data_IF_323547573038
#
_entry.id   IF_323547573038
#
_cell.length_a   1.000
_cell.length_b   1.000
_cell.length_c   1.000
_cell.angle_alpha   90.00
_cell.angle_beta   90.00
_cell.angle_gamma   90.00
#
_symmetry.space_group_name_H-M   'P 1'
#
loop_
_entity.id
_entity.type
_entity.pdbx_description
1 polymer ?
#
# COMPACT_ATOMS: atom_id res chain seq x y z
N UNK A 1 9.93 -7.10 3.05
CA UNK A 1 10.33 -7.61 4.18
C UNK A 1 9.65 -6.80 5.77
N UNK A 2 9.16 -5.61 5.96
CA UNK A 2 7.98 -5.18 6.87
C UNK A 2 6.22 -5.58 6.62
N UNK A 3 6.28 -6.53 5.61
CA UNK A 3 4.78 -6.75 5.56
C UNK A 3 3.53 -5.57 4.45
N UNK A 4 4.27 -4.95 3.85
CA UNK A 4 4.09 -3.48 3.14
C UNK A 4 2.40 -4.48 1.91
N UNK A 5 3.37 -5.28 0.79
CA UNK A 5 2.29 -5.89 0.12
C UNK A 5 1.30 -6.89 0.35
N UNK A 6 1.71 -7.60 1.42
CA UNK A 6 0.87 -8.75 2.23
C UNK A 6 0.31 -7.85 3.25
N UNK A 7 0.01 -6.72 3.65
CA UNK A 7 -0.70 -5.78 4.36
C UNK A 7 -1.72 -5.32 3.02
N UNK A 8 -1.08 -4.29 1.73
CA UNK A 8 -1.90 -4.37 0.78
C UNK A 8 -2.65 -5.28 0.04
N UNK A 9 -2.33 -6.71 -0.14
CA UNK A 9 -3.48 -7.56 -0.56
C UNK A 9 -4.66 -7.83 0.46
N UNK A 10 -4.04 -8.21 1.90
CA UNK A 10 -4.92 -8.64 2.52
C UNK A 10 -6.04 -7.72 3.54
N UNK A 11 -5.62 -6.00 4.06
CA UNK A 11 -6.90 -5.14 3.32
C UNK A 11 -7.48 -5.01 2.84
N UNK A 12 -7.29 -5.22 0.99
CA UNK A 12 -7.45 -4.70 -0.02
C UNK A 12 -8.96 -6.08 -0.35
N UNK A 13 -8.57 -7.42 -0.11
CA UNK A 13 -9.54 -8.43 -0.25
C UNK A 13 -10.63 -8.33 1.32
N UNK A 14 -10.02 -7.45 2.18
CA UNK A 14 -10.91 -7.54 3.66
C UNK A 14 -11.87 -6.48 3.07
N UNK A 15 -11.88 -5.06 2.53
CA UNK A 15 -12.44 -4.54 2.16
C UNK A 15 -13.18 -4.84 1.58
N UNK A 16 -12.59 -5.38 0.04
CA UNK A 16 -13.91 -5.87 -1.12
C UNK A 16 -14.92 -6.97 -0.27
N UNK A 17 -14.48 -7.63 0.47
CA UNK A 17 -15.35 -8.65 1.21
C UNK A 17 -16.05 -8.04 2.30
N UNK A 18 -15.89 -6.64 2.84
CA UNK A 18 -16.79 -5.59 3.37
C UNK A 18 -17.55 -5.18 2.55
N UNK A 19 -17.55 -5.23 1.27
CA UNK A 19 -18.69 -4.63 0.07
C UNK A 19 -18.39 -3.31 -0.52
N UNK A 20 -16.91 -3.02 -0.59
CA UNK A 20 -16.39 -1.55 -0.76
C UNK A 20 -15.81 -1.88 -2.41
N UNK A 21 -15.50 -0.85 -3.04
CA UNK A 21 -15.56 -0.94 -4.40
C UNK A 21 -13.84 -0.67 -4.18
N UNK A 22 -13.07 -1.25 -4.47
CA UNK A 22 -11.30 -1.74 -4.08
C UNK A 22 -10.54 -1.73 -5.16
N UNK A 23 -9.24 -0.61 -5.58
CA UNK A 23 -8.49 -0.86 -6.23
C UNK A 23 -7.01 -0.84 -5.39
N UNK A 24 -5.96 -1.63 -5.83
CA UNK A 24 -4.76 -1.98 -5.36
C UNK A 24 -4.12 -1.59 -6.50
N UNK A 25 -2.50 -1.12 -6.36
CA UNK A 25 -1.94 -0.17 -7.21
C UNK A 25 -0.56 -0.80 -6.98
N UNK A 26 0.21 -1.12 -8.38
CA UNK A 26 1.58 -1.83 -7.44
C UNK A 26 2.20 -0.91 -8.04
N UNK A 27 3.26 -0.15 -6.77
CA UNK A 27 3.97 0.76 -7.18
C UNK A 27 5.46 0.16 -6.54
N UNK A 28 6.14 -0.92 -7.09
CA UNK A 28 6.87 -1.39 -7.53
C UNK A 28 7.58 -2.34 -7.98
N UNK A 29 8.95 -1.91 -8.89
CA UNK A 29 8.75 -2.68 -10.17
C UNK A 29 9.27 -4.05 -9.55
N UNK A 30 9.00 -4.67 -8.56
CA UNK A 30 9.73 -6.03 -8.50
C UNK A 30 8.26 -6.39 -8.72
N UNK A 31 7.07 -5.89 -8.69
CA UNK A 31 5.54 -6.36 -9.19
C UNK A 31 5.08 -7.59 -7.83
N UNK A 32 5.71 -7.15 -6.65
CA UNK A 32 5.16 -8.15 -5.94
C UNK A 32 3.29 -8.69 -5.26
N UNK A 33 3.10 -7.21 -5.61
CA UNK A 33 1.81 -7.30 -5.29
C UNK A 33 1.05 -8.07 -6.17
N UNK A 34 1.28 -7.99 -7.93
CA UNK A 34 1.03 -8.56 -8.83
C UNK A 34 1.22 -9.82 -9.30
N UNK A 35 2.05 -10.18 -8.61
CA UNK A 35 2.42 -12.06 -8.25
C UNK A 35 1.59 -12.34 -7.00
N UNK A 36 1.27 -11.45 -6.33
CA UNK A 36 0.50 -11.81 -5.26
C UNK A 36 -1.07 -11.96 -5.44
N UNK A 37 -1.34 -11.50 -6.62
CA UNK A 37 -2.38 -11.44 -7.05
C UNK A 37 -3.10 -12.52 -8.28
N UNK A 38 -1.81 -13.24 -8.79
CA UNK A 38 -2.16 -14.33 -9.54
C UNK A 38 -1.25 -13.96 -10.96
N UNK A 39 -0.65 -13.02 -11.28
CA UNK A 39 0.27 -12.48 -12.40
C UNK A 39 1.27 -13.98 -12.36
N UNK A 40 1.71 -14.80 -13.33
CA UNK A 40 2.88 -15.58 -12.87
C UNK A 40 4.03 -14.89 -13.40
N UNK A 41 3.89 -13.91 -14.31
CA UNK A 41 5.32 -13.25 -14.33
C UNK A 41 4.95 -11.75 -15.03
N UNK A 42 5.27 -11.04 -14.22
CA UNK A 42 4.50 -9.24 -14.69
C UNK A 42 5.19 -8.63 -15.10
N UNK A 43 6.53 -9.39 -15.93
CA UNK A 43 7.77 -8.86 -17.08
C UNK A 43 6.62 -9.03 -18.48
N UNK A 44 5.78 -10.07 -18.64
CA UNK A 44 5.03 -10.26 -19.78
C UNK A 44 4.10 -9.54 -19.57
N UNK A 45 3.43 -8.39 -18.69
CA UNK A 45 2.37 -8.00 -19.24
C UNK A 45 2.65 -6.46 -19.74
N UNK A 46 2.43 -5.84 -20.89
CA UNK A 46 1.72 -4.82 -22.12
C UNK A 46 1.35 -3.45 -21.26
N UNK A 47 0.11 -3.46 -20.51
CA UNK A 47 -0.62 -2.66 -19.64
C UNK A 47 -0.57 -2.98 -18.68
N UNK A 48 0.32 -1.92 -17.83
CA UNK A 48 1.14 -2.14 -16.66
C UNK A 48 1.14 -0.56 -15.75
N UNK A 49 1.55 -0.09 -14.50
CA UNK A 49 1.23 1.41 -14.10
C UNK A 49 2.28 2.07 -14.63
N UNK A 50 3.50 1.14 -14.99
CA UNK A 50 4.49 1.91 -16.06
C UNK A 50 4.09 2.40 -17.06
N UNK A 51 3.02 1.77 -17.98
CA UNK A 51 2.62 1.98 -19.23
C UNK A 51 1.59 3.22 -19.19
N UNK A 52 1.18 3.13 -17.69
CA UNK A 52 0.26 4.33 -17.60
C UNK A 52 0.83 5.46 -17.58
N UNK A 53 1.89 5.57 -16.79
CA UNK A 53 2.58 6.52 -15.55
C UNK A 53 3.56 7.15 -17.51
N UNK A 54 3.77 6.79 -18.12
CA UNK A 54 4.41 7.09 -19.26
C UNK A 54 3.48 7.98 -20.07
N UNK A 55 2.37 6.99 -20.39
CA UNK A 55 1.34 7.83 -21.07
C UNK A 55 1.00 9.25 -20.39
N UNK A 56 0.96 9.43 -19.43
CA UNK A 56 0.94 10.62 -18.18
C UNK A 56 1.53 11.14 -18.05
N UNK A 57 2.89 11.41 -18.49
CA UNK A 57 3.95 12.03 -18.03
C UNK A 57 4.57 12.87 -19.86
N UNK A 58 3.69 12.13 -20.98
CA UNK A 58 3.99 12.28 -22.39
C UNK A 58 3.05 13.61 -22.53
N UNK A 59 1.85 13.09 -21.57
CA UNK A 59 0.42 14.00 -22.24
C UNK A 59 -0.32 13.26 -23.49
N UNK A 60 0.02 12.25 -23.44
CA UNK A 60 -1.32 10.78 -24.46
C UNK A 60 -2.28 11.06 -24.46
N UNK A 61 -3.02 10.65 -25.05
CA UNK A 61 -4.61 10.35 -25.04
C UNK A 61 -4.41 9.16 -24.67
N UNK A 62 -5.21 8.56 -23.30
CA UNK A 62 -5.23 7.13 -23.01
C UNK A 62 -5.99 6.83 -21.91
N UNK A 63 -7.03 5.59 -21.52
CA UNK A 63 -7.77 5.35 -20.74
C UNK A 63 -6.61 4.05 -19.52
N UNK A 64 -6.37 4.61 -18.63
CA UNK A 64 -6.00 4.07 -17.29
C UNK A 64 -6.84 2.58 -17.02
N UNK A 65 -8.03 2.76 -17.32
CA UNK A 65 -8.84 1.19 -17.45
C UNK A 65 -8.66 -0.04 -18.19
N UNK A 66 -7.97 0.38 -19.39
CA UNK A 66 -7.07 -0.54 -20.15
C UNK A 66 -5.67 -1.04 -19.31
N UNK A 67 -5.48 -1.04 -18.20
CA UNK A 67 -4.12 -1.11 -17.45
C UNK A 67 -4.97 -2.22 -16.04
N UNK A 68 -5.92 -1.69 -15.95
CA UNK A 68 -6.44 -2.60 -14.90
C UNK A 68 -7.19 -4.08 -15.23
N UNK A 69 -6.81 -5.03 -14.13
CA UNK A 69 -7.33 -6.32 -14.06
C UNK A 69 -8.56 -6.27 -12.64
N UNK A 70 -9.58 -7.03 -13.10
CA UNK A 70 -10.30 -7.83 -12.12
C UNK A 70 -9.56 -9.19 -11.93
N UNK A 71 -10.30 -8.92 -10.42
CA UNK A 71 -9.60 -10.58 -9.19
C UNK A 71 -11.00 -11.10 -9.07
N UNK A 72 -10.49 -12.49 -9.18
CA UNK A 72 -11.80 -13.02 -8.53
C UNK A 72 -12.76 -13.05 -7.04
N UNK A 73 -11.60 -12.12 -5.94
CA UNK A 73 -12.01 -12.04 -4.62
C UNK A 73 -12.57 -10.83 -4.49
N UNK A 74 -13.33 -10.17 -6.13
CA UNK A 74 -14.09 -8.84 -5.80
C UNK A 74 -13.51 -7.80 -5.74
N UNK A 75 -12.04 -7.74 -6.31
CA UNK A 75 -11.22 -6.32 -5.93
C UNK A 75 -10.16 -5.93 -7.60
N UNK A 76 -10.06 -5.14 -7.62
CA UNK A 76 -9.71 -4.59 -8.95
C UNK A 76 -8.21 -4.70 -8.41
N UNK A 77 -6.95 -4.27 -9.34
CA UNK A 77 -5.69 -3.71 -9.34
C UNK A 77 -4.97 -3.28 -10.78
N UNK A 78 -3.82 -2.61 -10.50
CA UNK A 78 -2.97 -2.16 -11.47
C UNK A 78 -1.73 -3.04 -11.75
N UNK A 79 -1.24 -3.47 -12.23
CA UNK A 79 0.12 -4.21 -11.92
C UNK A 79 1.39 -3.13 -12.16
N UNK A 80 2.37 -3.79 -11.40
CA UNK A 80 3.51 -3.33 -11.82
C UNK A 80 4.55 -4.68 -13.00
N UNK A 81 5.63 -3.69 -13.43
CA UNK A 81 6.67 -4.53 -13.92
C UNK A 81 7.97 -3.75 -14.06
N UNK A 82 8.77 -4.40 -14.03
CA UNK A 82 10.33 -3.79 -14.22
C UNK A 82 10.85 -2.33 -15.31
N UNK A 83 9.65 -2.03 -15.92
CA UNK A 83 9.75 -1.56 -16.82
C UNK A 83 9.64 0.63 -15.47
N UNK A 84 8.60 0.29 -15.13
CA UNK A 84 8.46 1.22 -13.81
C UNK A 84 9.81 1.42 -12.77
N UNK A 85 11.13 1.08 -13.10
CA UNK A 85 12.03 1.39 -12.85
C UNK A 85 12.71 2.19 -13.68
N UNK A 86 12.41 2.00 -15.02
CA UNK A 86 12.68 3.21 -16.11
C UNK A 86 11.94 4.21 -15.60
N UNK A 87 10.59 4.50 -15.14
CA UNK A 87 9.64 5.80 -15.13
C UNK A 87 9.99 6.74 -13.65
N UNK A 88 10.98 5.63 -12.73
CA UNK A 88 11.65 6.16 -11.56
C UNK A 88 12.85 6.75 -12.26
N UNK A 89 14.03 6.39 -13.02
CA UNK A 89 15.09 7.19 -13.60
C UNK A 89 14.99 8.22 -14.76
N UNK A 90 13.60 8.55 -15.57
CA UNK A 90 13.53 9.26 -16.20
C UNK A 90 12.55 10.10 -16.21
N UNK A 91 11.95 10.37 -15.20
CA UNK A 91 11.07 11.16 -14.69
C UNK A 91 12.34 12.93 -14.03
N UNK A 92 13.36 12.55 -13.78
CA UNK A 92 14.16 13.44 -13.81
C UNK A 92 14.31 15.03 -14.45
N UNK A 93 13.85 14.79 -15.91
CA UNK A 93 13.65 16.08 -16.35
C UNK A 93 12.36 16.69 -16.54
N UNK A 94 11.48 16.05 -15.92
CA UNK A 94 10.01 16.40 -15.91
C UNK A 94 9.42 17.14 -15.35
N UNK A 95 8.56 18.41 -15.67
CA UNK A 95 8.16 19.47 -14.92
C UNK A 95 6.96 18.73 -14.24
N UNK A 96 6.79 18.44 -12.67
CA UNK A 96 5.80 17.96 -11.83
C UNK A 96 6.08 16.58 -11.90
N UNK A 97 7.05 16.38 -11.42
CA UNK A 97 6.87 14.51 -12.17
C UNK A 97 6.46 13.95 -10.62
N UNK A 98 6.45 14.79 -9.72
CA UNK A 98 6.02 13.92 -8.18
C UNK A 98 4.60 13.72 -8.41
N UNK A 99 3.83 14.27 -9.63
CA UNK A 99 2.17 14.56 -9.98
C UNK A 99 1.63 13.27 -10.40
N UNK A 100 2.67 12.56 -11.22
CA UNK A 100 2.74 11.11 -12.23
C UNK A 100 1.48 10.58 -12.08
N UNK A 101 1.57 10.01 -11.25
CA UNK A 101 0.42 9.15 -10.29
C UNK A 101 -0.77 9.50 -10.04
N UNK A 102 -1.09 11.07 -9.42
CA UNK A 102 -2.13 12.05 -9.32
C UNK A 102 -2.49 11.75 -10.44
N UNK A 103 -2.40 11.94 -11.47
CA UNK A 103 -2.90 12.15 -12.80
C UNK A 103 -3.26 10.75 -13.45
N UNK A 104 -2.76 9.78 -13.07
CA UNK A 104 -3.40 8.64 -13.81
C UNK A 104 -4.44 8.33 -12.91
N UNK A 105 -4.43 8.23 -11.42
CA UNK A 105 -5.22 7.96 -10.23
C UNK A 105 -6.59 9.15 -10.60
N UNK A 106 -6.58 10.33 -11.16
CA UNK A 106 -7.79 11.46 -11.40
C UNK A 106 -8.68 10.94 -12.37
N UNK A 107 -7.94 9.76 -13.22
CA UNK A 107 -8.96 9.53 -14.17
C UNK A 107 -10.37 8.44 -13.44
N UNK A 108 -9.58 7.33 -12.17
CA UNK A 108 -10.76 6.66 -11.87
C UNK A 108 -10.69 6.76 -10.57
N UNK A 109 -10.52 7.99 -9.68
CA UNK A 109 -10.94 8.10 -8.67
C UNK A 109 -11.95 7.85 -8.06
N UNK A 110 -13.33 8.20 -8.67
CA UNK A 110 -14.45 8.17 -8.45
C UNK A 110 -15.17 6.65 -8.65
N UNK A 111 -14.12 5.97 -9.08
CA UNK A 111 -15.37 4.58 -9.40
C UNK A 111 -14.69 3.28 -8.03
N UNK A 112 -14.04 3.96 -7.15
CA UNK A 112 -13.55 2.90 -5.93
C UNK A 112 -13.71 3.82 -4.94
N UNK A 113 -13.97 3.60 -3.71
CA UNK A 113 -14.19 3.81 -2.62
C UNK A 113 -12.88 3.51 -1.44
N UNK A 114 -12.34 2.98 -2.27
CA UNK A 114 -10.59 3.07 -1.46
C UNK A 114 -9.69 2.48 -2.86
N UNK A 115 -8.14 3.06 -2.72
CA UNK A 115 -7.21 2.75 -3.87
C UNK A 115 -6.39 2.11 -2.72
N UNK A 116 -6.02 1.31 -2.59
CA UNK A 116 -4.45 1.41 -2.12
C UNK A 116 -2.98 1.22 -2.78
N UNK A 117 -1.82 1.82 -2.74
CA UNK A 117 -1.11 2.28 -2.93
C UNK A 117 -0.09 1.21 -2.48
N UNK A 118 0.75 -0.32 -3.14
CA UNK A 118 1.79 -1.17 -2.72
C UNK A 118 3.03 -0.06 -3.04
N UNK A 119 3.77 0.41 -2.01
CA UNK A 119 5.21 1.52 -2.38
C UNK A 119 6.49 0.72 -2.49
N UNK A 120 7.09 0.51 -2.87
CA UNK A 120 8.82 0.17 -2.90
C UNK A 120 9.60 0.74 -1.57
N UNK A 121 10.00 0.32 -0.94
CA UNK A 121 10.85 0.51 0.65
C UNK A 121 11.76 1.65 0.14
N UNK A 122 11.57 2.27 -0.90
CA UNK A 122 12.85 2.96 -1.43
C UNK A 122 12.31 4.98 -1.09
N UNK A 123 12.86 5.64 -0.71
CA UNK A 123 12.18 6.87 -0.70
C UNK A 123 12.85 7.31 -1.75
N UNK A 124 12.18 7.39 -3.22
CA UNK A 124 12.86 7.27 -4.50
C UNK A 124 11.21 8.02 -4.89
N UNK A 125 11.67 8.62 -6.24
CA UNK A 125 10.59 9.11 -7.08
C UNK A 125 8.97 8.65 -7.31
N UNK A 126 9.25 6.92 -7.63
CA UNK A 126 7.57 6.39 -7.16
C UNK A 126 7.17 6.39 -5.22
N UNK A 127 8.34 6.62 -4.83
CA UNK A 127 6.84 6.89 -3.61
C UNK A 127 7.07 8.12 -3.38
N UNK A 128 7.67 9.13 -3.74
CA UNK A 128 6.88 10.64 -3.65
C UNK A 128 5.39 10.72 -4.35
N UNK A 129 5.74 10.03 -5.59
CA UNK A 129 4.61 9.63 -6.30
C UNK A 129 3.21 9.08 -5.75
N UNK A 130 3.18 8.40 -5.20
CA UNK A 130 2.39 7.24 -3.83
C UNK A 130 2.17 8.04 -2.75
N UNK A 131 2.66 9.14 -2.21
CA UNK A 131 2.75 10.14 -1.43
C UNK A 131 1.80 11.53 -1.96
N UNK A 132 1.83 11.74 -2.76
CA UNK A 132 1.65 13.05 -3.41
C UNK A 132 0.28 12.59 -4.00
N UNK A 133 -0.09 11.25 -4.27
CA UNK A 133 -1.89 10.62 -5.16
C UNK A 133 -2.77 10.63 -3.29
N UNK A 134 -2.04 9.96 -2.39
CA UNK A 134 -2.62 9.64 -1.33
C UNK A 134 -3.21 10.34 -0.47
N UNK A 135 -4.61 9.91 0.07
CA UNK A 135 -5.20 10.92 0.94
C UNK A 135 -4.57 10.56 2.66
N UNK A 136 -3.98 9.48 2.82
CA UNK A 136 -3.53 8.78 3.86
C UNK A 136 -2.32 8.10 4.06
N UNK A 137 -1.85 7.79 4.87
CA UNK A 137 -0.57 6.57 4.98
C UNK A 137 -0.25 6.23 6.07
N UNK A 138 -0.66 4.78 5.95
CA UNK A 138 -0.68 3.71 6.48
C UNK A 138 1.02 3.13 6.60
N UNK A 139 1.46 2.57 7.82
CA UNK A 139 3.05 2.31 8.20
C UNK A 139 3.21 1.24 8.85
N UNK A 140 3.49 0.05 8.02
CA UNK A 140 3.71 -1.37 8.44
C UNK A 140 5.00 -1.16 8.87
N UNK A 141 5.51 -1.98 10.87
CA UNK A 141 6.25 -2.03 11.32
C UNK A 141 6.27 -3.52 11.79
N UNK A 142 7.79 -3.82 11.68
CA UNK A 142 8.21 -5.33 12.19
C UNK A 142 8.93 -5.34 13.46
N UNK A 143 7.96 -6.24 14.39
CA UNK A 143 8.14 -6.41 15.85
C UNK A 143 9.60 -6.96 15.95
N UNK A 144 10.62 -7.12 14.89
CA UNK A 144 11.79 -7.77 15.03
C UNK A 144 13.14 -7.02 15.60
N UNK A 145 12.81 -5.86 14.85
CA UNK A 145 14.07 -4.84 14.67
C UNK A 145 12.91 -3.66 14.40
N UNK A 146 13.04 -2.34 15.04
CA UNK A 146 12.63 -1.24 15.31
C UNK A 146 14.04 -0.09 14.76
N UNK A 147 13.93 -0.01 13.24
CA UNK A 147 15.09 1.07 12.97
C UNK A 147 14.03 2.22 13.08
N UNK A 148 14.51 2.87 14.53
CA UNK A 148 13.57 4.00 14.71
C UNK A 148 14.07 5.47 13.75
N UNK A 149 15.31 4.68 13.39
CA UNK A 149 15.69 6.16 12.36
C UNK A 149 15.47 5.85 11.13
N UNK A 150 14.90 4.84 10.61
CA UNK A 150 14.45 4.73 8.99
C UNK A 150 12.42 5.34 9.63
N UNK A 151 12.42 4.97 10.85
CA UNK A 151 11.07 5.39 10.77
C UNK A 151 10.71 7.15 11.07
N UNK A 152 12.10 7.85 11.61
CA UNK A 152 12.08 9.02 11.48
C UNK A 152 12.31 9.74 10.32
N UNK A 153 13.50 9.19 9.76
CA UNK A 153 13.27 9.64 8.40
C UNK A 153 12.18 9.39 7.57
N UNK A 154 11.39 8.79 7.03
CA UNK A 154 10.02 8.28 7.13
C UNK A 154 9.21 9.45 6.86
N UNK A 155 8.51 9.51 8.52
CA UNK A 155 8.00 10.68 9.05
C UNK A 155 8.63 12.21 8.35
N UNK A 156 9.93 12.31 7.95
CA UNK A 156 10.53 13.50 8.23
C UNK A 156 10.20 13.99 6.28
N UNK A 157 9.99 12.55 5.77
CA UNK A 157 9.63 12.56 4.56
C UNK A 157 8.19 12.82 3.77
N UNK A 158 7.55 12.38 4.71
CA UNK A 158 5.90 12.94 4.48
C UNK A 158 5.58 13.92 5.39
N UNK A 159 6.17 14.05 6.16
CA UNK A 159 6.52 15.92 6.33
C UNK A 159 7.02 17.25 5.82
N UNK A 160 7.64 16.97 4.91
CA UNK A 160 8.04 17.20 3.61
C UNK A 160 7.18 17.32 2.39
N UNK A 161 6.70 16.59 2.34
CA UNK A 161 5.62 16.41 1.24
C UNK A 161 4.42 16.81 1.42
N UNK A 162 4.38 16.80 2.42
CA UNK A 162 2.44 17.60 2.94
C UNK A 162 3.13 19.00 2.88
N UNK A 163 4.32 19.44 3.48
CA UNK A 163 4.33 21.13 3.44
C UNK A 163 4.50 21.71 2.06
N UNK A 164 5.21 20.87 0.89
CA UNK A 164 5.46 21.35 -0.39
C UNK A 164 4.19 21.00 -1.53
N UNK A 165 3.69 19.62 -1.28
CA UNK A 165 3.35 18.95 -2.32
C UNK A 165 1.31 18.31 -2.30
N UNK A 166 1.51 17.96 -1.20
CA UNK A 166 0.31 17.11 -0.62
C UNK A 166 -0.28 18.14 0.64
N UNK A 167 -0.70 19.31 1.09
CA UNK A 167 -1.26 19.62 1.98
C UNK A 167 -1.96 18.46 2.98
N UNK A 168 -2.68 17.73 2.20
CA UNK A 168 -3.62 17.11 3.12
C UNK A 168 -3.80 15.84 3.43
N UNK A 169 -2.36 15.42 3.04
CA UNK A 169 -1.51 14.28 2.91
C UNK A 169 -2.05 13.57 5.35
N UNK A 170 -2.24 12.82 5.37
CA UNK A 170 -2.27 12.39 6.61
C UNK A 170 -1.67 11.02 6.88
N UNK A 171 -1.01 10.95 8.27
CA UNK A 171 -0.74 9.37 8.69
C UNK A 171 -1.86 8.78 9.24
N UNK A 172 -2.59 7.91 8.45
CA UNK A 172 -3.82 6.99 9.18
C UNK A 172 -3.13 6.08 10.34
N UNK A 173 -2.04 6.18 9.96
CA UNK A 173 -1.21 5.29 12.04
C UNK A 173 -0.20 4.14 11.38
N UNK A 174 0.32 3.63 12.60
CA UNK A 174 1.09 2.51 12.54
C UNK A 174 0.85 1.37 12.95
N UNK A 175 0.79 -0.02 12.05
CA UNK A 175 0.37 -0.91 12.11
C UNK A 175 1.58 -2.23 12.32
N UNK A 176 1.71 -2.67 13.45
CA UNK A 176 2.32 -3.52 14.04
C UNK A 176 2.31 -5.05 13.12
N UNK A 177 3.48 -5.58 12.31
CA UNK A 177 3.29 -6.48 11.76
C UNK A 177 4.52 -7.80 12.55
N UNK A 178 4.40 -8.84 11.53
CA UNK A 178 4.87 -10.19 12.27
C UNK A 178 5.13 -10.60 13.83
N UNK A 179 3.96 -9.51 14.19
CA UNK A 179 4.04 -9.65 15.70
C UNK A 179 4.01 -11.32 16.47
N UNK A 180 5.07 -11.34 17.52
CA UNK A 180 4.90 -12.47 18.30
C UNK A 180 4.58 -12.51 19.48
N UNK A 181 4.05 -11.66 20.35
CA UNK A 181 3.76 -11.71 21.49
C UNK A 181 5.33 -12.01 22.63
N UNK A 182 6.10 -11.70 21.81
CA UNK A 182 7.52 -11.98 22.82
C UNK A 182 7.67 -10.60 23.30
N UNK A 183 9.00 -10.51 25.01
CA UNK A 183 8.84 -9.40 25.70
C UNK A 183 9.58 -7.81 24.29
N UNK A 184 10.45 -8.82 23.80
CA UNK A 184 10.71 -7.79 22.58
C UNK A 184 9.58 -6.95 21.78
N UNK A 185 8.90 -7.94 21.47
CA UNK A 185 7.85 -6.96 20.54
C UNK A 185 6.62 -6.95 21.38
N UNK A 186 6.99 -6.76 22.58
CA UNK A 186 6.10 -5.73 23.25
C UNK A 186 6.84 -4.63 23.28
N UNK A 187 8.32 -4.66 24.05
CA UNK A 187 9.00 -3.62 24.21
C UNK A 187 8.94 -2.66 22.80
N UNK A 188 8.88 -3.12 21.94
CA UNK A 188 8.95 -2.21 20.66
C UNK A 188 7.74 -1.64 20.50
N UNK A 189 6.81 -1.96 20.94
CA UNK A 189 5.57 -2.02 20.98
C UNK A 189 5.06 -0.48 21.50
N UNK A 190 5.41 -1.02 23.23
CA UNK A 190 5.62 0.23 24.17
C UNK A 190 6.40 1.32 24.01
N UNK A 191 7.85 1.19 23.42
CA UNK A 191 8.36 2.35 23.02
C UNK A 191 7.85 3.18 22.22
N UNK A 192 7.25 2.70 20.80
CA UNK A 192 6.75 3.17 19.53
C UNK A 192 6.22 4.15 20.02
N UNK A 193 4.46 3.37 20.91
CA UNK A 193 3.66 4.18 21.27
C UNK A 193 3.82 5.72 22.51
N UNK A 194 5.08 4.96 23.42
CA UNK A 194 5.45 6.07 24.47
C UNK A 194 6.11 7.27 23.20
N UNK A 195 6.59 6.80 22.16
CA UNK A 195 7.09 8.51 21.18
C UNK A 195 6.40 8.66 20.70
N UNK A 196 5.94 8.19 19.62
CA UNK A 196 4.84 8.45 18.60
C UNK A 196 3.40 8.70 19.06
N UNK A 197 2.48 7.54 19.77
CA UNK A 197 1.45 7.90 20.31
C UNK A 197 0.06 9.28 20.20
N UNK A 198 0.99 10.14 21.13
CA UNK A 198 0.43 11.05 20.96
C UNK A 198 0.13 11.91 19.75
N UNK A 199 0.97 11.62 19.19
CA UNK A 199 0.72 12.56 17.45
C UNK A 199 0.80 11.99 16.39
N UNK A 200 0.87 10.48 16.65
CA UNK A 200 0.37 9.23 15.51
C UNK A 200 -0.71 8.06 15.72
N UNK A 201 -1.64 7.84 15.16
CA UNK A 201 -2.39 7.02 15.76
C UNK A 201 -1.47 5.56 15.49
N UNK A 202 -1.50 4.82 16.39
CA UNK A 202 -1.27 3.09 16.92
C UNK A 202 -2.30 2.27 16.72
N UNK A 203 -2.54 1.26 15.38
CA UNK A 203 -3.68 0.66 15.48
C UNK A 203 -3.69 -0.54 16.39
N UNK A 204 -4.58 -1.05 17.25
CA UNK A 204 -5.19 -1.57 18.50
C UNK A 204 -4.77 -2.97 17.60
N UNK A 205 -5.04 -3.47 16.56
CA UNK A 205 -4.44 -4.71 15.61
C UNK A 205 -3.27 -4.87 15.48
N UNK A 206 -2.65 -6.11 16.06
CA UNK A 206 -1.74 -6.50 15.45
C UNK A 206 -1.72 -7.57 14.51
N UNK A 207 -0.76 -7.43 13.81
CA UNK A 207 -0.41 -9.09 12.60
C UNK A 207 0.32 -9.77 12.78
N UNK A 208 -0.18 -10.97 13.38
CA UNK A 208 0.77 -11.91 13.64
C UNK A 208 1.95 -12.52 12.30
N UNK A 209 2.54 -13.05 12.73
CA UNK A 209 3.60 -13.49 12.02
C UNK A 209 2.81 -15.15 11.54
N UNK A 210 3.12 -14.75 10.54
CA UNK A 210 2.48 -15.73 9.32
C UNK A 210 3.06 -16.15 8.07
N UNK A 211 3.38 -17.88 9.06
CA UNK A 211 4.35 -18.65 8.11
C UNK A 211 3.57 -19.30 7.03
N UNK A 212 1.66 -19.67 6.96
CA UNK A 212 1.62 -19.76 6.00
C UNK A 212 1.39 -18.57 4.72
N UNK A 213 2.21 -17.37 5.05
CA UNK A 213 1.68 -16.04 4.28
C UNK A 213 3.06 -16.24 3.46
N UNK A 214 3.75 -16.56 4.01
CA UNK A 214 5.54 -16.96 3.10
C UNK A 214 5.05 -17.67 1.64
N UNK A 215 4.11 -18.24 1.79
CA UNK A 215 3.86 -18.89 0.60
C UNK A 215 2.33 -18.44 -0.21
N UNK A 216 1.93 -17.45 0.40
CA UNK A 216 0.80 -16.77 -0.55
C UNK A 216 0.97 -16.20 -1.57
N UNK A 217 2.07 -15.67 -1.59
CA UNK A 217 2.21 -14.84 -2.91
C UNK A 217 2.03 -16.25 -3.84
N UNK A 218 2.42 -17.55 -4.05
CA UNK A 218 2.39 -18.17 -5.00
C UNK A 218 0.83 -18.53 -5.19
N UNK A 219 0.22 -18.34 -4.63
CA UNK A 219 -1.41 -18.69 -4.63
C UNK A 219 -2.29 -18.38 -5.51
N UNK A 220 -1.66 -16.92 -5.29
CA UNK A 220 -2.23 -15.38 -6.33
C UNK A 220 -3.54 -15.55 -6.17
N UNK A 221 -3.45 -15.15 -4.14
CA UNK A 221 -4.49 -15.24 -3.59
C UNK A 221 -4.52 -14.56 -2.07
N UNK A 222 -5.65 -13.81 -1.55
CA UNK A 222 -5.42 -13.48 -0.22
C UNK A 222 -5.34 -14.84 0.52
N UNK A 223 -4.97 -14.42 2.06
CA UNK A 223 -5.45 -15.14 3.07
C UNK A 223 -6.61 -15.70 2.97
N UNK A 224 -7.55 -14.67 2.91
CA UNK A 224 -8.84 -14.90 3.31
C UNK A 224 -9.38 -16.19 2.41
N UNK A 225 -8.91 -15.86 1.09
CA UNK A 225 -9.02 -17.63 0.21
C UNK A 225 -7.71 -18.80 0.51
N UNK A 226 -6.77 -18.41 0.49
CA UNK A 226 -5.72 -19.47 0.93
C UNK A 226 -5.48 -20.10 2.00
N UNK A 227 -6.25 -19.16 3.25
CA UNK A 227 -5.85 -19.48 4.87
C UNK A 227 -6.57 -18.71 5.91
N UNK A 228 -8.30 -19.18 5.43
CA UNK A 228 -9.06 -18.44 6.23
C UNK A 228 -9.22 -18.59 7.08
N UNK A 229 -8.75 -19.46 8.16
CA UNK A 229 -9.26 -20.10 9.59
C UNK A 229 -7.64 -19.86 10.29
N UNK A 230 -6.86 -18.76 9.70
CA UNK A 230 -5.52 -18.69 10.05
C UNK A 230 -5.73 -17.24 11.07
N UNK A 231 -4.51 -17.68 12.00
CA UNK A 231 -4.72 -16.34 13.09
C UNK A 231 -4.25 -14.91 12.12
N UNK A 232 -3.45 -14.55 11.04
CA UNK A 232 -3.65 -13.60 10.39
C UNK A 232 -4.71 -13.12 9.52
N UNK A 233 -5.25 -14.22 8.83
CA UNK A 233 -6.86 -13.95 8.43
C UNK A 233 -7.76 -13.52 9.30
N UNK A 234 -7.82 -13.50 10.15
CA UNK A 234 -8.19 -13.36 11.77
C UNK A 234 -8.11 -11.67 12.02
N UNK A 235 -6.64 -11.40 11.59
CA UNK A 235 -6.17 -9.79 12.27
C UNK A 235 -6.38 -8.97 11.37
N UNK A 236 -6.25 -9.81 9.83
CA UNK A 236 -6.85 -8.09 8.84
C UNK A 236 -8.27 -8.29 8.87
N UNK A 237 -9.07 -9.29 9.07
CA UNK A 237 -10.60 -9.05 9.52
C UNK A 237 -10.33 -8.29 10.24
N UNK A 238 -9.93 -8.15 11.69
CA UNK A 238 -9.57 -7.10 12.35
C UNK A 238 -9.37 -5.42 12.30
N UNK A 239 -8.47 -5.73 11.77
CA UNK A 239 -7.70 -4.35 10.66
C UNK A 239 -8.91 -3.54 9.91
N UNK A 240 -9.36 -4.34 8.79
CA UNK A 240 -10.81 -3.83 8.39
C UNK A 240 -11.47 -3.57 8.91
N UNK A 241 -11.98 -3.80 9.85
CA UNK A 241 -13.24 -3.26 10.90
C UNK A 241 -12.80 -1.92 11.30
N UNK A 242 -11.73 -2.02 11.68
CA UNK A 242 -11.09 -1.09 12.82
C UNK A 242 -10.87 0.39 11.53
N UNK A 243 -10.35 -0.13 10.39
CA UNK A 243 -10.12 0.97 9.87
C UNK A 243 -11.75 1.66 9.64
N UNK A 244 -12.89 0.48 8.80
CA UNK A 244 -14.41 0.99 8.41
C UNK A 244 -15.03 1.80 9.10
N UNK A 245 -14.63 1.35 10.80
CA UNK A 245 -15.49 1.84 11.65
C UNK A 245 -14.99 3.45 11.51
N UNK A 246 -13.27 3.89 11.64
CA UNK A 246 -12.91 4.75 11.65
C UNK A 246 -13.34 6.06 10.75
N UNK A 247 -14.14 5.97 9.47
CA UNK A 247 -14.21 6.39 7.80
C UNK A 247 -15.52 6.28 8.72
N UNK A 248 -16.75 6.13 9.05
CA UNK A 248 -17.86 6.10 9.81
C UNK A 248 -17.73 7.57 10.82
N UNK A 249 -16.83 7.51 11.53
CA UNK A 249 -16.60 8.33 12.51
C UNK A 249 -16.11 9.40 11.94
N UNK A 250 -15.50 9.88 10.79
CA UNK A 250 -14.79 11.10 10.66
C UNK A 250 -15.89 11.30 9.15
N UNK A 251 -16.54 11.12 9.29
CA UNK A 251 -17.30 11.15 7.71
C UNK A 251 -16.26 10.72 6.32
N UNK A 252 -16.67 10.19 5.58
CA UNK A 252 -16.29 9.68 4.31
C UNK A 252 -15.48 11.02 3.69
N UNK A 253 -14.35 10.88 3.70
CA UNK A 253 -13.66 11.69 3.15
C UNK A 253 -12.98 12.03 1.38
#
# INVERSE_FOLDING_TARGET
>A
GVGKTTTTVNLGAGLAGAGQRVLLIDADPQGSLSVSLGIGDPDTENNTLASAMVQEMNGDQYDVRDCIRHHDEGLDFLPANIELAFVDVSTNDNINREYILSGVIAQIRDEYDYILIDCMPSLRILTINALTAADSVLIPVETKFLPIKGLQQLFQTIGSVRYRINPNLEIEGVLFTMYNGTNLSEQIAASLSEAYGSSIRVFNTRIPTATKAAEAPSSGSSLFRYAPKSKAAAAYTALTNELLEQYKKEGAR
#
